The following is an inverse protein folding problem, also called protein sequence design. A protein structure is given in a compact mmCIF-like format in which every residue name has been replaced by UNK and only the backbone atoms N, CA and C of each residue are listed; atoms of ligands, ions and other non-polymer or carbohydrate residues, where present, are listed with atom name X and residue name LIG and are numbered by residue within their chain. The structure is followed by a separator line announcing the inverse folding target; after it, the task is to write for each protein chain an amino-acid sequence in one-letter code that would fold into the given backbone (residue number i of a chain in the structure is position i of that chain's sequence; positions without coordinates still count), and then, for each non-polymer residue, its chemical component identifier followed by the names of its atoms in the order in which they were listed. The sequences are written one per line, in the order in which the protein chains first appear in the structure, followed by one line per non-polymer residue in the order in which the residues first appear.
data_IF_840452279417
#
_entry.id   IF_840452279417
#
_cell.length_a   1.000
_cell.length_b   1.000
_cell.length_c   1.000
_cell.angle_alpha   90.00
_cell.angle_beta   90.00
_cell.angle_gamma   90.00
#
_symmetry.space_group_name_H-M   'P 1'
#
loop_
_entity.id
_entity.type
_entity.pdbx_description
1 polymer ?
#
# COMPACT_ATOMS: atom_id res chain seq x y z
N UNK A 1 3.67 -14.28 5.37
CA UNK A 1 3.00 -12.71 6.13
C UNK A 1 2.31 -12.25 4.82
N UNK A 2 2.02 -11.48 4.06
CA UNK A 2 1.13 -10.44 2.88
C UNK A 2 0.07 -12.59 2.17
N UNK A 3 -1.03 -12.05 2.02
CA UNK A 3 -1.87 -12.61 1.59
C UNK A 3 -3.11 -11.66 0.95
N UNK A 4 -3.35 -12.51 -0.59
CA UNK A 4 -3.55 -12.32 -1.57
C UNK A 4 -5.35 -11.85 -1.42
N UNK A 5 -5.80 -12.31 -0.23
CA UNK A 5 -7.50 -12.27 0.10
C UNK A 5 -7.30 -12.38 1.43
N UNK A 6 -8.78 -12.41 2.25
CA UNK A 6 -8.85 -13.40 3.42
C UNK A 6 -9.15 -14.72 3.39
N UNK A 7 -8.93 -15.67 2.60
CA UNK A 7 -9.30 -16.84 2.45
C UNK A 7 -8.03 -17.04 1.87
N UNK A 8 -7.16 -16.55 1.13
CA UNK A 8 -5.94 -17.02 0.59
C UNK A 8 -6.21 -17.84 -0.62
N UNK A 9 -7.35 -17.60 -1.31
CA UNK A 9 -8.00 -18.21 -2.99
C UNK A 9 -8.12 -17.01 -4.01
N UNK A 10 -7.75 -16.11 -3.73
CA UNK A 10 -8.04 -14.88 -4.72
C UNK A 10 -6.82 -14.61 -5.65
N UNK A 11 -6.88 -14.21 -6.50
CA UNK A 11 -5.20 -14.17 -6.91
C UNK A 11 -5.13 -12.69 -6.40
N UNK A 12 -3.61 -12.92 -6.66
CA UNK A 12 -2.43 -11.83 -6.30
C UNK A 12 -2.37 -10.67 -6.73
N UNK A 13 -1.59 -9.73 -6.88
CA UNK A 13 -1.39 -8.21 -7.08
C UNK A 13 -0.13 -7.39 -7.21
N UNK A 14 0.09 -6.91 -8.00
CA UNK A 14 1.29 -5.98 -8.54
C UNK A 14 1.64 -4.99 -7.11
N UNK A 15 2.73 -5.36 -6.87
CA UNK A 15 3.01 -5.03 -4.84
C UNK A 15 4.82 -4.04 -5.20
N UNK A 16 4.53 -2.78 -5.09
CA UNK A 16 5.60 -1.96 -4.71
C UNK A 16 6.43 -2.15 -3.64
N UNK A 17 7.94 -2.38 -3.29
CA UNK A 17 8.57 -2.81 -2.21
C UNK A 17 9.68 -2.11 -2.53
N UNK A 18 9.80 -0.98 -1.51
CA UNK A 18 11.06 -0.08 -1.93
C UNK A 18 11.85 0.01 -0.51
N UNK A 19 12.88 -0.37 -0.41
CA UNK A 19 13.85 0.08 0.73
C UNK A 19 13.91 1.90 0.70
N UNK A 20 13.62 2.53 1.77
CA UNK A 20 13.77 4.03 1.90
C UNK A 20 14.52 4.14 3.21
N UNK A 21 15.68 5.37 3.15
CA UNK A 21 15.92 5.91 4.94
C UNK A 21 14.79 7.00 5.71
N UNK A 22 14.48 6.54 6.44
CA UNK A 22 13.39 7.46 7.73
C UNK A 22 13.90 7.90 8.18
N UNK A 23 14.80 8.86 9.15
CA UNK A 23 15.11 9.51 10.33
C UNK A 23 16.01 8.75 10.62
N UNK A 24 17.20 8.49 9.74
CA UNK A 24 18.64 8.03 9.43
C UNK A 24 18.15 6.38 10.18
N UNK A 25 16.66 5.31 9.86
CA UNK A 25 16.82 4.13 9.92
C UNK A 25 16.43 3.52 8.41
N UNK A 26 17.27 2.48 8.47
CA UNK A 26 16.87 1.74 7.08
C UNK A 26 15.60 0.92 7.49
N UNK A 27 14.87 0.76 6.63
CA UNK A 27 13.26 0.16 6.23
C UNK A 27 12.75 -0.44 4.99
N UNK A 28 11.79 -0.78 4.66
CA UNK A 28 11.32 -0.88 3.32
C UNK A 28 9.42 -0.52 3.78
N UNK A 29 8.74 -0.14 2.93
CA UNK A 29 7.62 0.10 2.74
C UNK A 29 7.36 -0.91 1.22
N UNK A 30 6.13 -1.63 1.95
CA UNK A 30 4.98 -2.57 1.09
C UNK A 30 3.42 -1.99 1.03
N UNK A 31 3.07 -1.98 -0.55
CA UNK A 31 1.99 -2.21 -0.36
C UNK A 31 1.10 -3.04 -1.62
N UNK A 32 -0.02 -3.56 -0.75
CA UNK A 32 -1.05 -4.62 -1.28
C UNK A 32 -2.81 -4.42 -0.80
N UNK A 33 -3.44 -4.97 -1.98
CA UNK A 33 -4.67 -4.91 -1.97
C UNK A 33 -5.19 -6.18 -0.59
N UNK A 34 -6.31 -5.76 0.31
CA UNK A 34 -6.48 -6.66 1.09
C UNK A 34 -7.98 -7.72 0.07
N UNK A 35 -7.99 -6.89 -0.71
CA UNK A 35 -9.19 -8.22 -2.05
C UNK A 35 -10.35 -8.78 -0.69
N UNK A 36 -11.10 -7.86 -0.18
CA UNK A 36 -12.62 -8.82 0.64
C UNK A 36 -13.31 -8.71 -0.44
N UNK A 37 -13.23 -8.14 -1.58
CA UNK A 37 -14.33 -8.06 -2.61
C UNK A 37 -14.07 -9.33 -3.86
N UNK A 38 -12.60 -9.80 -3.36
CA UNK A 38 -12.20 -10.95 -4.48
C UNK A 38 -11.79 -10.88 -5.51
N UNK A 39 -11.81 -12.08 -6.55
CA UNK A 39 -11.21 -11.94 -7.86
C UNK A 39 -10.30 -10.84 -8.54
N UNK A 40 -10.51 -9.76 -9.20
CA UNK A 40 -9.67 -8.54 -9.68
C UNK A 40 -9.96 -7.19 -8.93
N UNK A 41 -10.85 -7.24 -8.13
CA UNK A 41 -11.66 -6.07 -7.72
C UNK A 41 -10.56 -5.73 -6.57
N UNK A 42 -9.98 -6.37 -5.90
CA UNK A 42 -8.46 -5.88 -4.59
C UNK A 42 -8.89 -4.63 -4.43
N UNK A 43 -9.55 -4.69 -3.48
CA UNK A 43 -9.92 -3.65 -2.58
C UNK A 43 -9.30 -3.05 -1.69
N UNK A 44 -9.31 -1.86 -0.77
CA UNK A 44 -8.40 -1.78 0.58
C UNK A 44 -6.94 -2.06 0.36
N UNK A 45 -6.50 -0.78 -0.34
CA UNK A 45 -5.28 -0.75 -0.73
C UNK A 45 -4.52 -0.31 0.92
N UNK A 46 -3.97 -1.21 1.45
CA UNK A 46 -3.09 -1.09 2.56
C UNK A 46 -1.40 -0.55 2.58
N UNK A 47 -0.67 -0.43 3.33
CA UNK A 47 1.02 -0.14 3.12
C UNK A 47 1.21 -0.72 4.55
N UNK A 48 2.61 -1.29 4.72
CA UNK A 48 3.32 -1.91 5.77
C UNK A 48 4.70 -1.33 5.62
N UNK A 49 4.73 -1.31 6.93
CA UNK A 49 6.82 -0.52 7.51
C UNK A 49 7.45 -2.16 7.70
N UNK A 50 8.50 -2.38 7.74
CA UNK A 50 9.46 -3.30 8.18
C UNK A 50 10.75 -2.78 8.04
N UNK A 51 11.33 -3.08 9.25
CA UNK A 51 12.89 -3.20 9.46
C UNK A 51 13.42 -4.77 9.15
N UNK A 52 12.97 -5.49 8.30
CA UNK A 52 13.50 -6.93 8.07
C UNK A 52 13.38 -7.71 9.33
N UNK A 53 12.81 -7.37 10.87
CA UNK A 53 12.32 -8.31 11.57
C UNK A 53 11.32 -8.52 12.49
N UNK A 54 10.66 -6.80 12.63
CA UNK A 54 9.22 -6.73 13.06
C UNK A 54 8.21 -5.95 11.52
N UNK A 55 7.36 -6.65 11.72
CA UNK A 55 6.43 -5.92 10.58
C UNK A 55 5.05 -5.32 11.57
N UNK A 56 4.99 -3.86 10.75
CA UNK A 56 3.96 -3.01 11.06
C UNK A 56 2.52 -2.81 10.28
N UNK A 57 1.26 -3.01 10.29
CA UNK A 57 0.41 -2.33 9.02
C UNK A 57 0.06 -1.13 9.93
N UNK A 58 0.50 -0.01 8.41
CA UNK A 58 0.26 1.67 8.65
C UNK A 58 -1.31 1.76 8.28
N UNK A 59 -1.32 0.97 7.73
CA UNK A 59 -3.08 0.83 7.69
C UNK A 59 -3.42 1.32 6.21
N UNK A 60 -4.74 1.10 5.56
CA UNK A 60 -5.18 1.00 4.02
C UNK A 60 -5.27 2.94 3.64
N UNK A 61 -4.39 3.19 2.57
CA UNK A 61 -4.33 4.63 1.85
C UNK A 61 -5.44 4.61 0.73
N UNK A 62 -6.20 3.70 0.03
CA UNK A 62 -7.19 3.60 -0.52
C UNK A 62 -9.03 4.28 0.24
N UNK A 63 -9.35 4.65 -0.72
CA UNK A 63 -10.51 5.38 -0.13
C UNK A 63 -12.06 4.22 0.32
N UNK A 64 -11.93 4.42 0.85
CA UNK A 64 -12.97 2.87 1.32
C UNK A 64 -13.12 1.88 1.11
N UNK A 65 -13.98 1.28 0.21
CA UNK A 65 -13.77 0.20 -0.52
C UNK A 65 -13.92 0.48 -1.88
N UNK A 66 -13.32 1.35 -2.85
CA UNK A 66 -12.46 1.10 -3.90
C UNK A 66 -11.62 0.31 -4.08
N UNK A 67 -12.08 0.10 -5.41
CA UNK A 67 -10.85 -0.94 -5.97
C UNK A 67 -9.59 -0.94 -6.62
N UNK A 68 -8.70 -0.77 -5.75
CA UNK A 68 -6.87 -0.21 -5.88
C UNK A 68 -6.13 -1.35 -6.19
N UNK A 69 -6.12 -2.17 -7.29
CA UNK A 69 -5.13 -3.10 -7.28
C UNK A 69 -3.80 -2.54 -7.23
N UNK A 70 -3.41 -1.90 -8.44
CA UNK A 70 -1.89 -1.73 -8.37
C UNK A 70 -1.16 -0.18 -7.99
N UNK A 71 -0.54 -0.35 -7.38
CA UNK A 71 0.59 0.52 -6.54
C UNK A 71 2.16 0.80 -7.22
N UNK A 72 2.45 2.49 -7.11
CA UNK A 72 3.67 2.84 -6.75
C UNK A 72 3.94 3.34 -5.31
N UNK A 73 5.28 3.68 -5.03
CA UNK A 73 5.86 4.47 -3.85
C UNK A 73 6.34 5.02 -4.16
N UNK A 74 6.76 6.49 -3.79
CA UNK A 74 8.14 7.31 -3.39
C UNK A 74 7.86 7.86 -2.22
N UNK A 75 9.33 7.59 -2.08
CA UNK A 75 9.70 8.62 -0.93
C UNK A 75 10.68 9.59 -1.91
N UNK A 76 10.51 10.75 -1.57
CA UNK A 76 11.91 11.70 -2.03
C UNK A 76 11.36 12.94 -0.95
N UNK A 77 12.78 13.84 -0.78
CA UNK A 77 12.68 15.20 -0.24
C UNK A 77 11.85 15.16 1.27
N UNK A 78 12.10 13.85 1.82
CA UNK A 78 10.91 13.33 3.28
C UNK A 78 9.53 13.29 3.28
N UNK A 79 9.33 13.10 1.83
CA UNK A 79 7.83 13.14 1.78
C UNK A 79 7.26 11.77 1.22
N UNK A 80 6.51 11.69 1.59
CA UNK A 80 6.16 10.10 0.97
C UNK A 80 4.77 10.00 0.12
N UNK A 81 4.66 9.68 -1.14
CA UNK A 81 3.54 9.49 -2.27
C UNK A 81 3.49 8.35 -2.80
N UNK A 82 1.92 7.61 -3.19
CA UNK A 82 1.41 6.67 -3.39
C UNK A 82 0.99 7.26 -4.96
N UNK A 83 0.54 6.54 -5.88
CA UNK A 83 0.87 6.29 -7.21
C UNK A 83 -0.30 4.91 -7.32
N UNK A 84 -1.60 4.87 -7.50
CA UNK A 84 -2.16 3.40 -7.55
C UNK A 84 -3.45 3.84 -8.41
N UNK A 85 -4.06 2.67 -8.47
CA UNK A 85 -4.93 2.24 -9.67
C UNK A 85 -6.23 2.63 -8.66
N UNK A 86 -7.35 3.23 -9.00
CA UNK A 86 -9.03 2.93 -8.96
C UNK A 86 -9.66 2.45 -10.22
N UNK A 87 -10.73 1.57 -9.65
CA UNK A 87 -11.19 0.31 -11.21
C UNK A 87 -12.63 1.05 -10.42
N UNK A 88 -13.46 1.61 -11.08
CA UNK A 88 -15.45 1.42 -11.58
C UNK A 88 -15.52 0.84 -12.82
N UNK A 89 -16.21 -0.57 -12.52
CA UNK A 89 -16.88 -1.52 -13.88
C UNK A 89 -15.71 -1.14 -14.79
N UNK A 90 -14.31 -1.50 -14.30
CA UNK A 90 -13.65 -1.95 -15.51
C UNK A 90 -12.93 -0.24 -16.10
N UNK A 91 -13.44 0.55 -15.48
CA UNK A 91 -12.83 1.73 -16.17
C UNK A 91 -11.16 2.51 -15.01
N UNK A 92 -10.26 2.61 -14.90
CA UNK A 92 -9.01 2.62 -14.43
C UNK A 92 -8.72 3.81 -14.66
N UNK A 93 -8.50 4.44 -13.18
CA UNK A 93 -7.93 6.10 -13.69
C UNK A 93 -6.63 5.68 -12.50
N UNK A 94 -6.02 6.86 -12.23
CA UNK A 94 -4.94 7.00 -11.01
C UNK A 94 -4.42 8.23 -10.35
N UNK A 95 -4.59 7.71 -9.28
CA UNK A 95 -4.59 8.56 -8.25
C UNK A 95 -3.21 9.31 -7.51
N UNK A 96 -2.79 9.86 -7.42
CA UNK A 96 -1.65 10.73 -6.60
C UNK A 96 -2.33 10.91 -5.43
N UNK A 97 -1.26 10.67 -4.13
CA UNK A 97 -1.74 11.16 -3.26
C UNK A 97 -0.29 11.68 -2.46
N UNK A 98 -0.74 12.43 -1.69
CA UNK A 98 0.47 12.80 -0.54
C UNK A 98 0.42 12.07 0.92
N UNK A 99 1.21 10.80 1.16
CA UNK A 99 0.72 10.22 2.35
C UNK A 99 0.83 10.74 3.78
N UNK A 100 0.45 11.72 4.30
CA UNK A 100 1.27 12.90 5.11
C UNK A 100 1.08 12.17 6.46
N UNK A 101 -0.14 11.61 6.80
CA UNK A 101 -0.29 11.24 7.95
C UNK A 101 0.11 9.67 8.15
N UNK A 102 -0.13 8.90 7.24
CA UNK A 102 0.96 7.78 6.97
C UNK A 102 2.62 7.83 7.56
N UNK A 103 3.18 9.27 6.84
CA UNK A 103 4.20 8.90 7.40
C UNK A 103 5.05 9.39 8.41
N UNK A 104 3.77 10.46 8.87
CA UNK A 104 4.18 10.82 10.59
C UNK A 104 3.98 9.35 11.30
N UNK A 105 2.82 8.39 11.05
CA UNK A 105 3.01 7.14 11.73
C UNK A 105 4.41 6.44 11.62
N UNK A 106 4.74 6.48 10.57
CA UNK A 106 6.67 5.74 10.24
C UNK A 106 7.36 6.03 11.09
N UNK A 107 7.30 7.39 11.55
CA UNK A 107 8.22 8.29 11.93
C UNK A 107 7.89 8.10 13.17
N UNK A 108 7.23 7.25 13.71
CA UNK A 108 6.52 7.23 15.53
C UNK A 108 6.71 6.21 15.93
N UNK A 109 6.99 4.77 15.07
CA UNK A 109 6.94 3.83 15.16
C UNK A 109 8.50 3.10 15.25
#
# INVERSE_FOLDING_TARGET
VWGNSPSRKGPGSQSPFIPVTIKGRRVMLFTHPRNFKGRWNRDRLHLWLTDNNRIFDIGQISIRDENAAYSSLLYKDGKLYCLHETNLQENYSLVFLELKEELNLIKSV
#
